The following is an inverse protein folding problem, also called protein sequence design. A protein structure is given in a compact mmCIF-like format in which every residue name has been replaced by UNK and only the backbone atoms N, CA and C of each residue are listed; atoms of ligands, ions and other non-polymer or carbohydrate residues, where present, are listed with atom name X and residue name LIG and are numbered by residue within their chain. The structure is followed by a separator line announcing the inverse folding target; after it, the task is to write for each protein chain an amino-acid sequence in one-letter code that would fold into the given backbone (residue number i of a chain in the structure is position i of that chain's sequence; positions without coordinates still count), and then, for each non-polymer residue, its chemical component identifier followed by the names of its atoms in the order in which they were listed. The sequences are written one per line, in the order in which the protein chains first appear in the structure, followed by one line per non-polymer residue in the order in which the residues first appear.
data_IF_884875365041
#
_entry.id   IF_884875365041
#
_cell.length_a   1.000
_cell.length_b   1.000
_cell.length_c   1.000
_cell.angle_alpha   90.00
_cell.angle_beta   90.00
_cell.angle_gamma   90.00
#
_symmetry.space_group_name_H-M   'P 1'
#
loop_
_entity.id
_entity.type
_entity.pdbx_description
1 polymer ?
#
# COMPACT_ATOMS: atom_id res chain seq x y z
N UNK A 1 -22.75 56.18 24.43
CA UNK A 1 -22.23 55.28 25.80
C UNK A 1 -21.24 54.14 25.56
N UNK A 2 -19.73 54.78 25.59
CA UNK A 2 -18.55 53.85 24.52
C UNK A 2 -18.41 52.82 26.23
N UNK A 3 -18.01 51.35 26.81
CA UNK A 3 -16.94 51.09 27.06
C UNK A 3 -16.33 49.79 26.57
N UNK A 4 -14.72 50.96 26.11
CA UNK A 4 -13.84 49.94 25.93
C UNK A 4 -13.49 48.49 27.03
N UNK A 5 -12.89 47.35 26.65
CA UNK A 5 -12.33 46.86 27.91
C UNK A 5 -11.17 46.41 27.18
N UNK A 6 -9.89 46.79 27.93
CA UNK A 6 -8.78 46.28 26.97
C UNK A 6 -8.07 44.94 27.89
N UNK A 7 -6.89 44.46 27.14
CA UNK A 7 -6.33 43.18 27.24
C UNK A 7 -5.37 43.41 28.10
N UNK A 8 -5.48 42.71 29.35
CA UNK A 8 -4.41 42.34 30.01
C UNK A 8 -3.19 41.13 30.03
N UNK A 9 -2.02 42.38 29.67
CA UNK A 9 -0.51 42.06 29.46
C UNK A 9 -0.27 41.68 30.71
N UNK A 10 0.34 40.42 31.23
CA UNK A 10 1.05 39.70 31.93
C UNK A 10 2.31 39.59 32.04
N UNK A 11 3.16 41.00 32.43
CA UNK A 11 4.55 41.22 31.97
C UNK A 11 5.29 39.91 33.13
N UNK A 12 6.08 38.81 32.75
CA UNK A 12 6.46 38.00 33.73
C UNK A 12 8.00 38.23 33.51
N UNK A 13 8.82 38.59 34.38
CA UNK A 13 10.14 39.05 34.41
C UNK A 13 11.18 37.86 35.53
N UNK A 14 11.77 37.14 34.29
CA UNK A 14 12.28 35.96 34.37
C UNK A 14 13.74 36.36 34.71
N UNK A 15 14.46 36.25 35.49
CA UNK A 15 16.07 36.49 35.77
C UNK A 15 16.91 34.90 35.37
N UNK A 16 17.73 35.51 34.10
CA UNK A 16 18.79 34.50 33.87
C UNK A 16 19.85 34.36 34.62
N UNK A 17 19.99 33.22 34.93
CA UNK A 17 20.80 32.38 35.66
C UNK A 17 21.51 31.21 34.72
N UNK A 18 22.69 31.50 34.15
CA UNK A 18 23.03 30.82 33.02
C UNK A 18 23.94 29.43 33.81
N UNK A 19 23.23 28.10 33.57
CA UNK A 19 23.84 27.31 33.66
C UNK A 19 23.94 27.12 32.70
N UNK A 20 25.43 26.27 32.60
CA UNK A 20 26.09 26.06 30.91
C UNK A 20 25.96 24.59 31.06
N UNK A 21 25.18 23.65 29.71
CA UNK A 21 24.80 22.20 29.31
C UNK A 21 26.02 21.31 29.41
N UNK A 22 25.56 20.29 30.37
CA UNK A 22 26.46 18.91 30.20
C UNK A 22 27.27 18.78 29.23
N UNK A 23 28.37 18.66 29.26
CA UNK A 23 29.24 17.76 28.15
C UNK A 23 29.03 16.55 28.13
N UNK A 24 28.22 16.24 27.15
CA UNK A 24 28.00 14.64 26.57
C UNK A 24 29.24 14.36 25.82
N UNK A 25 29.86 13.37 26.66
CA UNK A 25 31.23 12.25 26.68
C UNK A 25 30.71 11.27 25.12
N UNK A 26 30.89 11.43 24.52
CA UNK A 26 30.42 10.85 23.22
C UNK A 26 30.54 8.98 23.55
N UNK A 27 29.39 8.49 23.02
CA UNK A 27 29.31 6.82 23.09
C UNK A 27 30.33 6.76 21.65
N UNK A 28 31.31 5.71 21.76
CA UNK A 28 31.78 5.40 20.48
C UNK A 28 31.28 5.06 19.41
N UNK A 29 31.15 5.56 18.03
CA UNK A 29 30.08 5.10 17.09
C UNK A 29 30.37 4.00 16.60
N UNK A 30 29.56 2.81 17.19
CA UNK A 30 29.74 1.48 16.79
C UNK A 30 29.63 1.75 14.53
N UNK A 31 30.28 1.20 13.88
CA UNK A 31 30.33 1.06 12.69
C UNK A 31 29.29 0.08 12.44
N UNK A 32 28.14 0.25 12.00
CA UNK A 32 27.36 -1.03 11.53
C UNK A 32 28.20 -1.37 9.85
N UNK A 33 27.97 -2.49 10.11
CA UNK A 33 28.55 -2.86 8.53
C UNK A 33 27.29 -2.28 8.00
N UNK A 34 28.04 -1.96 6.37
CA UNK A 34 28.00 -1.26 5.11
C UNK A 34 27.74 -2.73 4.48
N UNK A 35 26.65 -3.80 4.43
CA UNK A 35 26.41 -4.93 3.88
C UNK A 35 25.71 -3.99 2.23
N UNK A 36 26.78 -3.90 1.32
CA UNK A 36 26.75 -3.32 0.29
C UNK A 36 25.22 -4.17 -0.64
N UNK A 37 23.72 -3.65 -0.41
CA UNK A 37 22.78 -4.16 -1.05
C UNK A 37 23.00 -3.75 -2.31
N UNK A 38 23.76 -5.12 -2.96
CA UNK A 38 23.44 -4.83 -4.81
C UNK A 38 21.67 -4.47 -5.29
N UNK A 39 22.27 -3.29 -6.19
CA UNK A 39 20.49 -3.06 -6.82
C UNK A 39 19.56 -4.06 -6.96
N UNK A 40 18.40 -3.34 -6.56
CA UNK A 40 17.46 -4.52 -6.50
C UNK A 40 17.10 -5.29 -7.73
N UNK A 41 17.04 -6.43 -8.06
CA UNK A 41 16.83 -7.26 -9.06
C UNK A 41 15.86 -6.43 -10.30
N UNK A 42 15.94 -6.28 -11.17
CA UNK A 42 14.33 -6.09 -12.04
C UNK A 42 13.23 -6.44 -11.42
N UNK A 43 11.90 -5.64 -12.06
CA UNK A 43 10.79 -5.96 -11.25
C UNK A 43 10.47 -7.32 -12.33
N UNK A 44 10.72 -9.02 -11.80
CA UNK A 44 10.55 -10.07 -12.15
C UNK A 44 9.78 -10.72 -11.30
N UNK A 45 8.72 -10.98 -11.07
CA UNK A 45 7.95 -11.97 -9.93
C UNK A 45 8.33 -11.51 -8.25
N UNK A 46 9.20 -9.98 -8.34
CA UNK A 46 9.25 -9.58 -6.65
C UNK A 46 7.93 -8.92 -5.80
N UNK A 47 7.91 -9.42 -4.62
CA UNK A 47 7.37 -9.13 -3.92
C UNK A 47 7.52 -7.93 -2.77
N UNK A 48 6.94 -6.69 -2.45
CA UNK A 48 7.41 -5.91 -1.83
C UNK A 48 6.52 -5.40 -0.52
N UNK A 49 7.10 -4.71 0.45
CA UNK A 49 5.89 -4.08 1.40
C UNK A 49 5.88 -3.00 1.11
N UNK A 50 4.01 -3.11 1.01
CA UNK A 50 2.58 -2.09 0.42
C UNK A 50 2.53 -1.06 1.76
N UNK A 51 2.58 -0.07 1.98
CA UNK A 51 2.37 1.07 2.57
C UNK A 51 1.33 1.98 2.31
N UNK A 52 0.66 1.54 1.38
CA UNK A 52 -0.54 2.79 1.08
C UNK A 52 -0.04 3.81 0.85
N UNK A 53 -1.08 4.89 1.31
CA UNK A 53 -0.32 6.45 1.75
C UNK A 53 0.95 6.43 2.77
N UNK A 54 0.94 5.46 3.68
CA UNK A 54 1.58 5.72 4.84
C UNK A 54 2.94 5.54 4.95
N UNK A 55 3.85 6.20 4.12
CA UNK A 55 5.13 6.25 4.39
C UNK A 55 5.89 7.03 5.50
N UNK A 56 5.23 7.51 6.14
CA UNK A 56 5.29 8.42 7.46
C UNK A 56 5.57 7.12 8.32
N UNK A 57 5.16 5.88 8.13
CA UNK A 57 5.45 4.79 9.05
C UNK A 57 7.13 3.98 8.77
N UNK A 58 7.17 4.51 7.73
CA UNK A 58 8.11 3.43 7.23
C UNK A 58 9.64 2.99 8.28
N UNK A 59 9.63 2.07 8.38
CA UNK A 59 10.56 1.36 9.40
C UNK A 59 11.66 0.80 8.31
N UNK A 60 12.95 1.09 8.11
CA UNK A 60 13.75 -0.07 7.76
C UNK A 60 14.41 -1.24 8.41
N UNK A 61 14.24 -1.01 9.93
CA UNK A 61 14.58 -2.24 10.38
C UNK A 61 13.83 -3.33 10.00
N UNK A 62 12.47 -2.90 9.93
CA UNK A 62 10.75 -3.76 10.03
C UNK A 62 11.34 -4.30 8.46
N UNK A 63 12.03 -3.51 7.25
CA UNK A 63 12.02 -3.98 6.25
C UNK A 63 13.24 -4.86 5.70
N UNK A 64 14.39 -4.72 6.93
CA UNK A 64 15.56 -5.45 6.69
C UNK A 64 14.90 -6.87 7.89
N UNK A 65 14.19 -6.91 8.66
CA UNK A 65 13.46 -7.83 9.71
C UNK A 65 12.64 -8.90 8.49
N UNK A 66 11.91 -8.43 7.51
CA UNK A 66 11.22 -9.05 6.77
C UNK A 66 12.03 -9.47 5.38
N UNK A 67 13.47 -9.45 5.00
CA UNK A 67 14.19 -9.36 3.94
C UNK A 67 13.42 -8.53 2.95
N UNK A 68 12.25 -7.54 2.78
CA UNK A 68 11.94 -6.68 1.60
C UNK A 68 13.01 -6.08 0.97
N UNK A 69 12.86 -6.52 -0.44
CA UNK A 69 14.11 -5.64 -1.09
C UNK A 69 13.15 -4.54 -2.26
N UNK A 70 11.53 -4.26 -2.23
CA UNK A 70 10.77 -3.83 -3.21
C UNK A 70 9.72 -3.10 -2.22
N UNK A 71 9.42 -1.89 -1.99
CA UNK A 71 8.20 -0.93 -1.51
C UNK A 71 7.24 -0.56 -2.39
N UNK A 72 6.31 -0.16 -2.04
CA UNK A 72 5.21 0.15 -2.73
C UNK A 72 4.31 1.22 -2.20
N UNK A 73 4.61 2.48 -2.29
CA UNK A 73 3.09 3.13 -2.46
C UNK A 73 1.96 3.96 -2.94
N UNK A 74 1.23 4.85 -2.66
CA UNK A 74 0.74 5.57 -3.82
C UNK A 74 0.58 7.15 -2.84
N UNK A 75 0.45 8.19 -4.07
CA UNK A 75 0.47 9.54 -4.19
C UNK A 75 -1.13 10.07 -4.86
N UNK A 76 -1.87 10.51 -3.60
CA UNK A 76 -3.26 11.75 -3.95
C UNK A 76 -2.46 12.64 -4.44
N UNK A 77 -2.96 13.07 -5.65
CA UNK A 77 -2.87 14.04 -6.59
C UNK A 77 -3.28 14.90 -6.25
N UNK A 78 -4.29 15.38 -5.42
CA UNK A 78 -4.49 16.66 -4.42
C UNK A 78 -3.90 17.07 -3.46
N UNK A 79 -2.70 16.41 -2.83
CA UNK A 79 -1.83 16.80 -1.92
C UNK A 79 -0.83 17.19 -2.91
N UNK A 80 -0.57 17.39 -4.30
CA UNK A 80 -0.10 18.43 -4.81
C UNK A 80 -0.15 19.95 -5.01
N UNK A 81 -1.66 20.24 -4.25
CA UNK A 81 -1.74 21.48 -4.36
C UNK A 81 -1.44 22.02 -3.41
N UNK A 82 -1.66 22.22 -2.42
CA UNK A 82 -1.25 22.50 -1.14
C UNK A 82 0.76 22.74 -0.95
N UNK A 83 1.58 21.70 -1.46
CA UNK A 83 2.98 21.90 -0.75
C UNK A 83 3.57 21.21 -2.12
N UNK A 84 4.83 21.90 -2.03
CA UNK A 84 5.67 20.70 -2.92
C UNK A 84 5.73 19.39 -2.65
N UNK A 85 5.60 18.23 -3.65
CA UNK A 85 5.27 17.37 -3.92
C UNK A 85 6.56 16.89 -3.23
N UNK A 86 7.72 17.38 -3.61
CA UNK A 86 8.83 16.66 -2.93
C UNK A 86 9.07 16.35 -1.41
N UNK A 87 8.43 17.85 -0.95
CA UNK A 87 8.22 17.59 0.68
C UNK A 87 7.85 16.67 1.10
N UNK A 88 6.54 15.96 0.54
CA UNK A 88 5.23 15.20 1.01
C UNK A 88 5.91 14.34 1.68
N UNK A 89 5.35 13.47 2.58
CA UNK A 89 5.75 12.53 3.55
C UNK A 89 6.12 11.53 2.25
N UNK A 90 5.09 10.72 1.60
CA UNK A 90 5.15 9.20 0.82
C UNK A 90 5.95 9.98 -0.44
N UNK A 91 5.82 11.28 -0.98
CA UNK A 91 7.25 11.00 -1.95
C UNK A 91 8.93 10.88 -1.46
N UNK A 92 8.65 11.69 -0.48
CA UNK A 92 10.28 11.66 0.19
C UNK A 92 10.38 10.21 0.30
N UNK A 93 9.32 9.36 1.13
CA UNK A 93 9.49 7.84 1.74
C UNK A 93 10.11 7.05 0.35
N UNK A 94 9.00 6.80 -0.61
CA UNK A 94 9.92 6.46 -2.24
C UNK A 94 10.78 7.17 -2.51
N UNK A 95 11.52 8.19 -2.55
CA UNK A 95 12.77 8.69 -2.93
C UNK A 95 14.02 7.66 -2.06
N UNK A 96 13.80 8.23 -0.69
CA UNK A 96 14.40 7.66 0.14
C UNK A 96 14.98 6.23 -0.14
N UNK A 97 13.96 5.30 0.06
CA UNK A 97 13.99 4.22 -0.61
C UNK A 97 14.67 3.77 -1.62
N UNK A 98 14.32 4.43 -2.89
CA UNK A 98 14.77 4.45 -4.15
C UNK A 98 16.72 4.75 -3.81
N UNK A 99 17.20 5.86 -3.12
CA UNK A 99 18.45 6.20 -3.18
C UNK A 99 19.04 5.19 -2.03
N UNK A 100 18.75 4.27 -1.22
CA UNK A 100 19.34 3.23 -0.19
C UNK A 100 18.93 1.81 -0.89
N UNK A 101 18.65 1.97 -2.33
CA UNK A 101 18.68 0.77 -3.14
C UNK A 101 17.43 -0.56 -3.05
N UNK A 102 16.12 0.15 -2.46
CA UNK A 102 15.21 -0.19 -2.44
C UNK A 102 14.34 -0.67 -3.74
N UNK A 103 13.99 -1.15 -4.41
CA UNK A 103 13.19 -1.39 -5.39
C UNK A 103 11.33 -0.41 -5.27
N UNK A 104 11.01 0.34 -5.81
CA UNK A 104 9.87 1.34 -5.76
C UNK A 104 8.95 1.57 -6.95
N UNK A 105 7.65 1.18 -6.25
CA UNK A 105 6.33 1.13 -6.84
C UNK A 105 5.81 2.16 -6.87
N UNK A 106 5.14 3.27 -7.09
CA UNK A 106 4.43 4.47 -7.07
C UNK A 106 3.36 4.48 -7.86
N UNK A 107 2.13 4.16 -6.80
CA UNK A 107 0.39 4.89 -8.06
C UNK A 107 0.36 6.47 -7.35
N UNK A 108 -0.82 6.80 -8.67
CA UNK A 108 -0.52 7.81 -8.64
C UNK A 108 -2.74 7.84 -8.37
N UNK A 109 -2.79 8.19 -7.29
CA UNK A 109 -4.38 8.21 -6.87
C UNK A 109 -4.91 9.83 -7.25
N UNK A 110 -6.15 9.34 -7.57
CA UNK A 110 -7.52 10.36 -8.29
C UNK A 110 -8.78 10.07 -7.57
N UNK A 111 -8.82 10.82 -5.79
CA UNK A 111 -10.02 10.43 -5.26
C UNK A 111 -11.08 11.10 -5.95
N UNK A 112 -11.79 10.78 -7.17
CA UNK A 112 -12.79 11.41 -7.84
C UNK A 112 -14.27 10.64 -7.38
N UNK A 113 -14.44 9.93 -6.32
CA UNK A 113 -15.45 9.16 -5.87
C UNK A 113 -16.76 9.72 -5.72
N UNK A 114 -16.64 11.05 -5.52
CA UNK A 114 -17.56 12.47 -5.06
C UNK A 114 -17.96 13.42 -5.74
N UNK A 115 -17.03 13.36 -7.14
CA UNK A 115 -16.90 14.27 -8.09
C UNK A 115 -17.43 14.39 -9.70
N UNK A 116 -17.48 14.51 -10.25
CA UNK A 116 -17.78 14.13 -11.73
C UNK A 116 -16.06 14.30 -12.43
N UNK A 117 -16.01 12.91 -12.96
CA UNK A 117 -14.79 12.90 -13.67
C UNK A 117 -14.46 13.98 -14.72
N UNK A 118 -13.42 14.55 -14.77
CA UNK A 118 -12.91 15.67 -15.35
C UNK A 118 -13.30 15.03 -16.90
N UNK A 119 -13.92 15.75 -17.55
CA UNK A 119 -13.84 15.59 -19.26
C UNK A 119 -12.70 16.29 -19.46
N UNK A 120 -12.30 15.78 -20.97
CA UNK A 120 -10.98 15.92 -21.60
C UNK A 120 -10.97 17.37 -22.23
N UNK A 121 -10.12 18.15 -22.00
CA UNK A 121 -9.98 19.63 -22.64
C UNK A 121 -11.16 20.44 -21.42
N UNK A 122 -11.74 20.19 -20.25
CA UNK A 122 -12.42 20.80 -19.47
C UNK A 122 -11.02 21.62 -18.68
N UNK A 123 -11.44 22.92 -18.41
CA UNK A 123 -11.09 23.26 -16.79
C UNK A 123 -10.52 22.39 -15.85
N UNK A 124 -11.47 21.87 -15.15
CA UNK A 124 -11.31 20.66 -14.12
C UNK A 124 -10.19 19.26 -14.37
N UNK A 125 -10.19 19.06 -15.84
CA UNK A 125 -9.01 18.17 -16.17
C UNK A 125 -7.60 18.78 -16.28
N UNK A 126 -7.47 20.62 -17.09
CA UNK A 126 -6.64 20.78 -16.95
C UNK A 126 -5.94 21.09 -15.19
N UNK A 127 -6.44 21.01 -14.69
CA UNK A 127 -6.48 21.01 -12.78
C UNK A 127 -5.74 19.98 -12.40
N UNK A 128 -6.14 18.58 -12.90
CA UNK A 128 -5.61 17.36 -12.30
C UNK A 128 -4.34 16.98 -13.16
N UNK A 129 -4.03 17.80 -14.74
CA UNK A 129 -2.73 17.82 -15.40
C UNK A 129 -1.77 18.62 -14.74
N UNK A 130 -2.18 19.93 -14.07
CA UNK A 130 -1.19 21.45 -13.19
C UNK A 130 -0.57 20.28 -12.56
N UNK A 131 -1.73 19.66 -11.34
CA UNK A 131 -1.15 18.62 -10.07
C UNK A 131 -0.24 17.72 -10.97
N UNK A 132 -0.47 17.22 -11.74
CA UNK A 132 0.21 15.82 -12.67
C UNK A 132 2.08 16.76 -12.76
N UNK A 133 1.95 17.35 -13.32
CA UNK A 133 2.73 17.83 -13.95
C UNK A 133 4.15 18.85 -12.89
N UNK A 134 3.25 18.92 -11.16
CA UNK A 134 4.17 19.29 -10.68
C UNK A 134 4.65 17.96 -9.92
N UNK A 135 4.71 16.96 -10.20
CA UNK A 135 4.70 15.60 -9.53
C UNK A 135 5.49 15.00 -10.56
N UNK A 136 5.65 14.68 -12.26
CA UNK A 136 6.25 13.77 -12.66
C UNK A 136 7.99 14.40 -12.68
N UNK A 137 8.57 15.72 -12.37
CA UNK A 137 9.70 16.25 -12.70
C UNK A 137 10.12 15.17 -11.06
N UNK A 138 9.57 15.13 -10.01
CA UNK A 138 9.92 14.69 -8.69
C UNK A 138 10.15 12.89 -9.05
N UNK A 139 9.26 12.52 -9.64
CA UNK A 139 9.54 10.87 -9.42
C UNK A 139 9.63 10.10 -10.92
N UNK A 140 9.60 11.21 -11.96
CA UNK A 140 9.89 10.15 -12.89
C UNK A 140 11.30 9.94 -13.50
N UNK A 141 11.95 8.29 -13.60
CA UNK A 141 13.21 8.59 -13.68
C UNK A 141 13.77 8.26 -12.29
N UNK A 142 13.16 8.17 -11.05
CA UNK A 142 13.66 8.04 -9.54
C UNK A 142 13.01 6.81 -8.86
N UNK A 143 11.58 6.47 -9.53
CA UNK A 143 11.29 5.52 -9.18
C UNK A 143 11.10 4.22 -10.16
N UNK A 144 11.04 3.04 -9.74
CA UNK A 144 11.16 1.72 -10.56
C UNK A 144 10.29 1.57 -11.31
N UNK A 145 8.86 2.06 -11.06
CA UNK A 145 7.66 1.43 -11.53
C UNK A 145 6.34 2.91 -11.17
N UNK A 146 5.49 3.17 -12.04
CA UNK A 146 5.14 4.33 -11.94
C UNK A 146 3.40 4.08 -12.24
N UNK A 147 2.57 3.89 -11.13
CA UNK A 147 0.97 3.38 -11.83
C UNK A 147 0.51 4.59 -11.89
N UNK A 148 -0.22 4.38 -13.35
CA UNK A 148 -1.17 5.50 -13.81
C UNK A 148 -2.62 5.31 -13.33
N UNK A 149 -2.70 5.69 -12.17
CA UNK A 149 -4.34 5.30 -11.19
C UNK A 149 -3.79 4.45 -10.38
N UNK A 150 -4.51 5.04 -8.83
CA UNK A 150 -4.90 4.12 -8.55
C UNK A 150 -6.30 3.49 -7.92
N UNK A 151 -6.92 2.06 -7.94
CA UNK A 151 -8.19 1.90 -8.44
C UNK A 151 -9.05 2.87 -9.13
N UNK A 152 -8.66 3.15 -9.99
CA UNK A 152 -9.83 4.21 -10.84
C UNK A 152 -11.10 4.05 -10.86
N UNK A 153 -11.78 2.62 -10.93
CA UNK A 153 -12.75 2.68 -11.14
C UNK A 153 -13.57 2.78 -9.48
N UNK A 154 -12.72 2.09 -8.59
CA UNK A 154 -13.76 2.46 -6.99
C UNK A 154 -13.42 4.22 -6.65
N UNK A 155 -12.38 4.55 -7.28
CA UNK A 155 -12.27 6.15 -6.89
C UNK A 155 -12.99 6.72 -8.36
N UNK A 156 -13.98 6.13 -8.63
CA UNK A 156 -14.90 7.70 -9.55
C UNK A 156 -16.35 6.85 -9.26
N UNK A 157 -17.22 7.96 -9.34
CA UNK A 157 -18.57 7.49 -9.47
C UNK A 157 -19.31 6.64 -9.42
N UNK A 158 -20.34 5.35 -9.93
CA UNK A 158 -20.84 4.39 -10.49
C UNK A 158 -21.08 5.14 -12.32
N UNK A 159 -21.51 6.21 -12.29
CA UNK A 159 -21.32 6.82 -13.60
C UNK A 159 -21.02 7.00 -14.44
N UNK A 160 -20.01 7.71 -14.36
CA UNK A 160 -18.41 7.68 -14.76
C UNK A 160 -17.63 6.56 -14.93
N UNK A 161 -17.70 5.58 -14.74
CA UNK A 161 -17.33 4.05 -15.01
C UNK A 161 -17.64 3.30 -16.65
N UNK A 162 -17.19 4.61 -17.74
CA UNK A 162 -17.65 4.41 -18.79
C UNK A 162 -16.58 5.04 -19.68
N UNK A 163 -17.04 5.29 -21.16
CA UNK A 163 -15.98 5.88 -21.63
C UNK A 163 -15.15 7.27 -21.17
N UNK A 164 -16.11 7.79 -20.29
CA UNK A 164 -16.00 8.92 -19.49
C UNK A 164 -14.38 8.70 -18.75
N UNK A 165 -13.99 7.79 -18.13
CA UNK A 165 -13.57 7.15 -17.22
C UNK A 165 -12.07 7.08 -17.88
N UNK A 166 -12.34 6.29 -19.09
CA UNK A 166 -11.41 5.96 -19.92
C UNK A 166 -10.38 7.49 -20.35
N UNK A 167 -11.61 7.79 -21.10
CA UNK A 167 -10.88 9.10 -21.80
C UNK A 167 -10.04 9.87 -20.61
N UNK A 168 -10.40 10.36 -19.37
CA UNK A 168 -9.38 10.76 -18.48
C UNK A 168 -8.47 9.98 -18.34
N UNK A 169 -8.01 8.69 -17.56
CA UNK A 169 -7.11 8.03 -17.74
C UNK A 169 -6.01 8.07 -18.78
N UNK A 170 -6.73 7.91 -20.10
CA UNK A 170 -6.05 7.42 -21.60
C UNK A 170 -5.09 8.91 -21.51
N UNK A 171 -6.09 10.26 -21.55
CA UNK A 171 -5.22 11.61 -21.33
C UNK A 171 -4.74 11.88 -20.05
N UNK A 172 -4.52 11.07 -18.89
CA UNK A 172 -3.50 11.12 -18.06
C UNK A 172 -2.10 10.14 -18.44
N UNK A 173 -2.41 9.36 -19.22
CA UNK A 173 -1.54 8.19 -19.19
C UNK A 173 -0.46 8.92 -20.53
N UNK A 174 -1.20 9.85 -21.40
CA UNK A 174 -0.56 10.46 -22.84
C UNK A 174 0.29 11.84 -21.52
N UNK A 175 -0.28 12.05 -21.17
CA UNK A 175 0.87 13.27 -20.54
C UNK A 175 1.91 12.80 -19.57
N UNK A 176 1.74 11.68 -18.78
CA UNK A 176 3.07 11.19 -18.19
C UNK A 176 3.97 10.50 -19.76
N UNK A 177 3.60 9.91 -20.44
CA UNK A 177 4.06 9.20 -21.52
C UNK A 177 5.62 10.45 -22.55
N UNK A 178 4.37 11.43 -22.61
CA UNK A 178 4.73 12.60 -23.30
C UNK A 178 6.26 12.73 -22.47
N UNK A 179 5.83 13.12 -20.89
CA UNK A 179 6.42 13.85 -20.03
C UNK A 179 8.22 12.82 -20.04
N UNK A 180 7.61 11.42 -19.95
CA UNK A 180 8.73 10.72 -20.20
C UNK A 180 9.51 10.55 -21.34
N UNK A 181 9.29 10.78 -22.47
CA UNK A 181 9.60 10.99 -23.45
C UNK A 181 10.36 12.48 -23.56
N UNK A 182 10.09 13.54 -23.30
CA UNK A 182 10.89 14.91 -23.22
C UNK A 182 12.40 14.87 -22.30
N UNK A 183 11.73 14.01 -20.98
CA UNK A 183 12.81 14.51 -20.14
C UNK A 183 13.42 13.37 -19.54
N UNK A 184 13.09 11.76 -20.09
CA UNK A 184 13.45 10.93 -20.03
C UNK A 184 14.31 10.36 -20.88
N UNK A 185 14.85 9.90 -21.01
CA UNK A 185 15.95 9.24 -21.94
C UNK A 185 15.30 7.48 -22.14
N UNK A 186 15.93 7.13 -23.77
CA UNK A 186 15.27 5.54 -23.52
C UNK A 186 15.54 4.87 -22.52
N UNK A 187 16.89 5.27 -22.12
CA UNK A 187 16.96 4.54 -20.23
C UNK A 187 16.50 4.87 -19.12
N UNK A 188 15.00 5.55 -19.63
CA UNK A 188 14.99 5.78 -18.70
C UNK A 188 14.08 4.74 -17.54
N UNK A 189 14.67 4.80 -15.90
CA UNK A 189 14.38 3.99 -15.25
C UNK A 189 13.35 3.83 -15.09
N UNK A 190 12.10 4.37 -15.08
CA UNK A 190 10.90 4.32 -14.73
C UNK A 190 9.74 3.77 -15.61
N UNK A 191 9.10 2.12 -15.05
CA UNK A 191 8.40 1.72 -16.15
C UNK A 191 6.83 2.25 -15.57
N UNK A 192 6.14 2.30 -17.06
CA UNK A 192 4.73 2.62 -16.62
C UNK A 192 3.55 1.57 -16.97
N UNK A 193 3.07 1.27 -16.05
CA UNK A 193 1.65 0.60 -15.99
C UNK A 193 0.45 1.44 -15.58
N UNK A 194 -0.90 0.98 -15.82
CA UNK A 194 -1.93 1.03 -15.62
C UNK A 194 -2.91 0.66 -14.38
N UNK A 195 -3.42 1.44 -13.59
CA UNK A 195 -3.90 0.48 -12.77
C UNK A 195 -4.34 1.16 -11.62
N UNK A 196 -5.36 0.35 -10.81
CA UNK A 196 -5.14 -1.18 -10.71
C UNK A 196 -6.85 -1.37 -10.87
N UNK A 197 -7.28 -1.97 -11.48
CA UNK A 197 -8.45 -3.46 -11.83
C UNK A 197 -8.87 -3.92 -10.76
N UNK A 198 -9.76 -3.54 -10.35
CA UNK A 198 -10.59 -4.38 -8.94
C UNK A 198 -11.77 -5.12 -9.63
N UNK A 199 -12.15 -5.90 -8.55
CA UNK A 199 -13.13 -7.23 -8.32
C UNK A 199 -13.21 -7.90 -9.75
N UNK A 200 -12.33 -8.50 -10.54
CA UNK A 200 -12.82 -9.00 -11.92
C UNK A 200 -13.23 -10.33 -11.52
N UNK A 201 -12.57 -10.64 -10.86
CA UNK A 201 -13.67 -12.25 -10.14
C UNK A 201 -14.93 -12.13 -10.42
N UNK A 202 -15.22 -10.52 -10.34
CA UNK A 202 -16.91 -10.62 -10.72
C UNK A 202 -17.47 -10.42 -12.14
N UNK A 203 -17.99 -11.40 -12.67
CA UNK A 203 -18.36 -11.34 -14.41
C UNK A 203 -19.00 -10.03 -14.55
N UNK A 204 -19.76 -9.24 -13.61
CA UNK A 204 -20.27 -8.26 -13.94
C UNK A 204 -19.59 -6.92 -14.08
N UNK A 205 -18.15 -6.99 -13.29
CA UNK A 205 -17.25 -6.00 -13.34
C UNK A 205 -16.46 -5.81 -14.38
N UNK A 206 -16.35 -7.09 -15.02
CA UNK A 206 -15.87 -6.88 -16.47
C UNK A 206 -16.51 -6.37 -17.64
N UNK A 207 -16.68 -5.05 -17.68
CA UNK A 207 -17.53 -3.97 -18.88
C UNK A 207 -16.83 -4.02 -19.38
N UNK A 208 -17.50 -3.36 -20.88
CA UNK A 208 -16.95 -2.76 -21.54
C UNK A 208 -15.75 -1.32 -21.45
N UNK A 209 -15.99 -0.88 -20.35
CA UNK A 209 -14.44 -0.12 -20.05
C UNK A 209 -13.60 -0.45 -19.73
N UNK A 210 -14.07 -1.48 -18.88
CA UNK A 210 -12.68 -2.39 -18.18
C UNK A 210 -11.97 -3.28 -19.62
N UNK A 211 -12.43 -3.38 -20.69
CA UNK A 211 -12.19 -3.83 -21.87
C UNK A 211 -11.12 -2.69 -22.55
N UNK A 212 -12.02 -1.59 -22.86
CA UNK A 212 -11.22 -0.90 -23.40
C UNK A 212 -10.08 -0.40 -22.57
N UNK A 213 -10.22 -0.05 -21.33
CA UNK A 213 -9.05 -0.20 -20.48
C UNK A 213 -7.46 -0.81 -20.69
N UNK A 214 -7.93 -2.29 -21.20
CA UNK A 214 -7.06 -3.28 -21.38
C UNK A 214 -6.65 -3.28 -22.69
N UNK A 215 -7.56 -2.72 -23.34
CA UNK A 215 -7.22 -2.82 -25.00
C UNK A 215 -5.95 -1.08 -25.34
N UNK A 216 -6.53 -0.16 -24.44
CA UNK A 216 -5.54 1.19 -24.64
C UNK A 216 -3.96 0.57 -23.76
N UNK A 217 -4.10 -0.46 -22.52
CA UNK A 217 -3.33 -0.95 -22.35
C UNK A 217 -2.23 -1.43 -23.66
N UNK A 218 -2.99 -2.52 -23.57
CA UNK A 218 -2.19 -3.03 -25.32
C UNK A 218 -1.64 -2.78 -26.47
N UNK A 219 -2.03 -1.75 -26.76
CA UNK A 219 -2.07 -0.76 -27.90
C UNK A 219 -1.31 0.39 -27.68
N UNK A 220 -0.44 0.69 -26.32
CA UNK A 220 0.13 1.79 -26.03
C UNK A 220 1.67 0.63 -26.09
N UNK A 221 2.64 1.66 -26.54
CA UNK A 221 4.39 0.91 -26.53
C UNK A 221 4.74 0.89 -24.96
N UNK A 222 4.51 2.29 -24.64
CA UNK A 222 5.14 3.04 -23.48
C UNK A 222 4.85 2.35 -22.28
N UNK A 223 3.38 1.69 -22.45
CA UNK A 223 2.70 1.02 -21.45
C UNK A 223 3.58 -0.35 -21.06
N UNK A 224 4.12 -0.78 -20.23
CA UNK A 224 4.71 -2.03 -19.79
C UNK A 224 3.91 -3.42 -19.27
N UNK A 225 2.72 -2.84 -18.71
CA UNK A 225 1.13 -3.71 -18.72
C UNK A 225 0.17 -2.97 -17.73
N UNK A 226 -0.22 -3.87 -16.79
CA UNK A 226 -1.42 -3.22 -15.89
C UNK A 226 -1.08 -3.65 -14.69
N UNK A 227 -2.01 -2.93 -13.46
CA UNK A 227 -1.89 -3.56 -12.09
C UNK A 227 -3.37 -4.03 -11.97
N UNK A 228 -3.51 -4.98 -11.30
CA UNK A 228 -4.90 -5.86 -10.55
C UNK A 228 -4.51 -5.47 -8.72
N UNK A 229 -5.73 -5.55 -8.39
CA UNK A 229 -5.92 -5.27 -6.93
C UNK A 229 -6.76 -6.44 -6.60
N UNK A 230 -6.64 -7.98 -6.24
CA UNK A 230 -7.35 -8.73 -5.79
C UNK A 230 -7.39 -9.18 -4.41
N UNK A 231 -8.42 -8.27 -4.51
CA UNK A 231 -8.95 -8.71 -2.83
C UNK A 231 -10.29 -9.64 -2.91
N UNK A 232 -10.15 -10.51 -2.39
CA UNK A 232 -11.30 -11.74 -2.75
C UNK A 232 -11.54 -12.36 -1.78
N UNK A 233 -12.95 -13.32 -1.59
CA UNK A 233 -13.41 -14.01 -0.79
C UNK A 233 -13.10 -15.63 -0.36
N UNK A 234 -11.72 -16.12 -1.40
CA UNK A 234 -11.19 -17.00 -1.18
C UNK A 234 -10.13 -17.04 -2.63
N UNK A 235 -9.20 -18.16 -2.00
CA UNK A 235 -8.24 -18.10 -2.75
C UNK A 235 -8.20 -18.52 -4.30
N UNK A 236 -9.42 -19.53 -4.90
CA UNK A 236 -9.18 -19.64 -6.30
C UNK A 236 -10.26 -17.90 -6.90
N UNK A 237 -10.90 -17.70 -6.42
CA UNK A 237 -11.23 -16.08 -6.90
C UNK A 237 -10.06 -15.21 -7.44
N UNK A 238 -8.64 -15.53 -7.32
CA UNK A 238 -7.87 -14.60 -7.96
C UNK A 238 -7.69 -15.50 -9.22
N UNK A 239 -7.74 -16.62 -9.34
CA UNK A 239 -7.50 -17.08 -11.14
C UNK A 239 -8.19 -15.97 -12.13
N UNK A 240 -9.41 -16.08 -11.94
CA UNK A 240 -10.43 -14.78 -12.96
C UNK A 240 -9.67 -13.73 -12.99
N UNK A 241 -8.82 -13.27 -12.20
CA UNK A 241 -8.19 -11.67 -12.38
C UNK A 241 -7.29 -12.30 -13.82
N UNK A 242 -6.34 -13.36 -13.79
CA UNK A 242 -5.26 -13.49 -14.49
C UNK A 242 -5.83 -14.82 -15.55
N UNK A 243 -6.88 -14.91 -15.56
CA UNK A 243 -7.57 -15.57 -16.68
C UNK A 243 -7.76 -14.37 -17.86
N UNK A 244 -8.29 -12.97 -17.02
CA UNK A 244 -9.01 -12.13 -18.08
C UNK A 244 -7.93 -11.24 -18.78
N UNK A 245 -6.94 -10.82 -17.75
CA UNK A 245 -5.77 -10.00 -17.79
C UNK A 245 -4.76 -10.91 -18.66
N UNK A 246 -4.54 -11.90 -18.67
CA UNK A 246 -3.25 -12.33 -19.34
C UNK A 246 -3.49 -12.51 -20.46
N UNK A 247 -4.21 -13.17 -21.47
CA UNK A 247 -4.56 -12.89 -22.72
C UNK A 247 -4.82 -11.66 -23.39
N UNK A 248 -5.34 -10.51 -23.00
CA UNK A 248 -5.34 -9.51 -23.20
C UNK A 248 -3.95 -8.38 -23.57
N UNK A 249 -2.78 -9.14 -22.59
CA UNK A 249 -1.70 -8.29 -22.62
C UNK A 249 -0.77 -8.32 -23.79
N UNK A 250 0.18 -7.68 -24.51
CA UNK A 250 1.13 -8.08 -25.48
C UNK A 250 2.09 -9.09 -24.79
N UNK A 251 2.66 -10.06 -25.70
CA UNK A 251 3.88 -10.97 -25.04
C UNK A 251 4.70 -10.53 -24.15
N UNK A 252 5.32 -9.28 -24.40
CA UNK A 252 6.27 -8.06 -23.57
C UNK A 252 5.85 -7.83 -22.54
N UNK A 253 4.68 -7.37 -21.92
CA UNK A 253 3.98 -6.54 -20.99
C UNK A 253 3.73 -7.60 -19.66
N UNK A 254 3.76 -6.95 -18.95
CA UNK A 254 3.59 -7.81 -17.21
C UNK A 254 2.45 -7.22 -16.57
N UNK A 255 2.08 -8.06 -15.40
CA UNK A 255 1.15 -7.68 -14.59
C UNK A 255 1.93 -7.54 -13.35
N UNK A 256 1.19 -6.45 -12.67
CA UNK A 256 1.20 -6.08 -11.15
C UNK A 256 -0.06 -6.76 -10.17
N UNK A 257 0.67 -7.08 -9.21
CA UNK A 257 -0.58 -7.36 -7.90
C UNK A 257 -0.19 -6.12 -6.87
N UNK A 258 0.09 -4.96 -7.45
CA UNK A 258 0.27 -4.12 -5.98
C UNK A 258 -0.07 -3.95 -4.80
N UNK A 259 -1.57 -4.59 -4.47
CA UNK A 259 -2.43 -4.75 -3.27
C UNK A 259 -3.13 -6.09 -3.53
N UNK A 260 -2.81 -7.45 -2.62
CA UNK A 260 -3.55 -8.51 -2.55
C UNK A 260 -4.24 -8.81 -1.15
N UNK A 261 -5.29 -9.87 -1.30
CA UNK A 261 -6.07 -9.58 0.21
C UNK A 261 -6.89 -11.05 0.36
N UNK A 262 -7.15 -11.82 1.71
CA UNK A 262 -8.34 -12.24 1.75
C UNK A 262 -9.68 -10.70 2.77
N UNK A 263 -9.77 -10.64 2.50
CA UNK A 263 -10.18 -9.24 3.23
C UNK A 263 -11.39 -9.39 3.47
N UNK A 264 -12.44 -10.07 1.97
CA UNK A 264 -13.55 -10.63 1.96
C UNK A 264 -13.84 -11.54 2.97
N UNK A 265 -13.16 -12.70 2.85
CA UNK A 265 -13.22 -13.82 3.83
C UNK A 265 -13.11 -13.60 4.83
N UNK A 266 -12.10 -12.50 5.43
CA UNK A 266 -11.75 -12.28 6.97
C UNK A 266 -13.15 -11.74 7.29
N UNK A 267 -14.10 -10.78 6.10
CA UNK A 267 -15.02 -10.08 6.87
C UNK A 267 -16.55 -10.87 7.31
N UNK A 268 -16.37 -12.19 6.57
CA UNK A 268 -17.30 -13.09 6.70
C UNK A 268 -17.20 -13.38 8.49
N UNK A 269 -16.25 -13.60 8.53
CA UNK A 269 -15.87 -14.48 9.96
C UNK A 269 -16.05 -13.77 11.19
N UNK A 270 -16.48 -12.15 11.26
CA UNK A 270 -16.08 -11.43 11.91
C UNK A 270 -17.52 -11.55 13.04
N UNK A 271 -18.42 -12.19 12.97
CA UNK A 271 -19.45 -12.26 14.01
C UNK A 271 -19.38 -13.94 14.13
N UNK A 272 -18.26 -14.86 13.99
CA UNK A 272 -18.41 -15.78 14.10
C UNK A 272 -17.67 -15.77 15.83
N UNK A 273 -18.15 -16.93 16.88
CA UNK A 273 -17.19 -16.91 18.20
C UNK A 273 -16.28 -17.41 18.58
N UNK A 274 -15.50 -16.74 18.80
CA UNK A 274 -13.98 -17.35 19.39
C UNK A 274 -14.04 -18.35 19.90
N UNK A 275 -12.67 -19.08 19.81
CA UNK A 275 -12.58 -20.75 20.39
C UNK A 275 -13.01 -20.12 21.89
N UNK A 276 -13.51 -21.49 22.37
CA UNK A 276 -13.55 -21.06 24.20
C UNK A 276 -12.84 -21.58 24.92
N UNK A 277 -11.94 -22.28 24.38
CA UNK A 277 -10.14 -21.86 25.08
C UNK A 277 -9.69 -21.33 25.07
N UNK A 278 -9.41 -20.03 23.57
CA UNK A 278 -9.08 -18.99 23.66
C UNK A 278 -9.64 -17.59 24.88
N UNK A 279 -10.92 -18.14 24.99
CA UNK A 279 -11.88 -17.31 25.33
C UNK A 279 -11.94 -16.94 27.14
N UNK A 280 -11.55 -18.57 27.56
CA UNK A 280 -11.48 -19.10 28.63
C UNK A 280 -10.21 -18.45 29.59
N UNK A 281 -8.90 -18.73 28.47
CA UNK A 281 -7.50 -18.58 28.81
C UNK A 281 -7.28 -17.28 28.71
N UNK A 282 -7.99 -16.37 27.75
CA UNK A 282 -7.70 -15.09 28.19
C UNK A 282 -8.77 -14.24 28.58
N UNK A 283 -9.90 -14.68 29.56
CA UNK A 283 -10.85 -14.11 30.08
C UNK A 283 -11.91 -13.58 29.53
N UNK A 284 -12.10 -13.95 27.99
CA UNK A 284 -13.30 -13.34 27.67
C UNK A 284 -14.51 -13.78 27.79
N UNK A 285 -15.68 -13.11 27.61
CA UNK A 285 -17.14 -13.91 28.26
C UNK A 285 -17.47 -15.10 27.16
N UNK A 286 -17.79 -15.98 27.23
CA UNK A 286 -18.79 -17.11 26.54
C UNK A 286 -19.28 -16.67 25.19
N UNK A 287 -19.13 -16.75 24.73
CA UNK A 287 -20.04 -16.48 23.15
C UNK A 287 -19.20 -15.09 22.26
N UNK A 288 -18.01 -14.73 23.03
CA UNK A 288 -17.21 -13.55 22.88
C UNK A 288 -17.01 -13.78 20.47
N UNK A 289 -17.18 -12.34 20.04
CA UNK A 289 -17.48 -12.60 18.77
C UNK A 289 -15.96 -11.87 18.27
N UNK A 290 -15.58 -12.75 17.00
CA UNK A 290 -14.04 -12.52 16.52
C UNK A 290 -13.91 -10.62 16.96
N UNK A 291 -14.95 -9.65 15.86
CA UNK A 291 -14.83 -8.63 16.30
C UNK A 291 -14.43 -7.53 17.36
N UNK A 292 -14.87 -8.11 18.61
CA UNK A 292 -15.04 -8.01 19.94
C UNK A 292 -13.71 -7.93 20.14
N UNK A 293 -13.18 -9.30 19.83
CA UNK A 293 -11.59 -9.37 20.69
C UNK A 293 -10.70 -8.79 19.68
N UNK A 294 -10.98 -8.46 18.39
CA UNK A 294 -10.20 -7.42 17.46
C UNK A 294 -10.05 -5.91 18.12
N UNK A 295 -11.05 -5.81 18.44
CA UNK A 295 -11.40 -4.43 19.33
C UNK A 295 -10.75 -4.02 20.64
N UNK A 296 -10.91 -5.05 21.53
CA UNK A 296 -9.76 -4.99 22.95
C UNK A 296 -9.01 -4.92 22.39
N UNK A 297 -8.19 -5.54 21.01
CA UNK A 297 -6.55 -5.64 20.84
C UNK A 297 -6.33 -3.97 20.20
N UNK A 298 -7.51 -3.98 19.88
CA UNK A 298 -7.59 -1.82 19.08
C UNK A 298 -7.11 -1.18 20.54
N UNK A 299 -7.85 -1.19 21.31
CA UNK A 299 -7.84 -0.58 22.60
C UNK A 299 -6.49 -0.65 24.04
N UNK A 300 -6.69 -2.40 23.88
CA UNK A 300 -5.43 -2.80 24.70
C UNK A 300 -4.77 -3.72 23.85
N UNK A 301 -3.37 -3.47 23.27
CA UNK A 301 -2.48 -4.04 22.47
C UNK A 301 -2.36 -5.75 22.78
N UNK A 302 -2.58 -6.29 22.28
CA UNK A 302 -2.08 -7.82 23.12
C UNK A 302 -0.95 -8.23 23.00
N UNK A 303 -0.24 -9.10 23.80
CA UNK A 303 1.17 -9.49 23.65
C UNK A 303 0.93 -10.51 22.39
N UNK A 304 2.75 -10.57 21.97
CA UNK A 304 2.41 -11.20 20.24
C UNK A 304 1.56 -12.93 20.91
N UNK A 305 2.17 -13.91 22.07
CA UNK A 305 1.38 -14.81 22.16
C UNK A 305 -0.60 -15.13 22.02
N UNK A 306 -0.64 -13.73 22.51
CA UNK A 306 -2.37 -13.90 23.00
C UNK A 306 -2.63 -13.67 21.20
N UNK A 307 -1.96 -12.94 20.58
CA UNK A 307 -2.58 -12.64 19.44
C UNK A 307 -2.62 -14.05 18.16
N UNK A 308 -1.20 -14.41 18.47
CA UNK A 308 -1.01 -15.59 17.79
C UNK A 308 -2.27 -16.53 18.11
N UNK A 309 -2.27 -17.21 19.41
CA UNK A 309 -3.39 -17.40 19.63
C UNK A 309 -5.25 -17.82 19.42
N UNK A 310 -5.42 -16.31 19.29
CA UNK A 310 -6.77 -16.30 18.87
C UNK A 310 -6.41 -16.21 17.37
N UNK A 311 -5.80 -15.93 16.61
CA UNK A 311 -5.94 -16.58 15.50
C UNK A 311 -5.31 -18.15 14.95
N UNK A 312 -4.29 -18.25 15.40
CA UNK A 312 -4.07 -19.97 15.39
C UNK A 312 -5.51 -20.69 15.74
N UNK A 313 -6.44 -20.35 16.58
CA UNK A 313 -7.64 -20.84 17.19
C UNK A 313 -8.51 -20.83 16.74
N UNK A 314 -8.19 -19.75 14.98
CA UNK A 314 -9.53 -19.58 14.53
C UNK A 314 -9.35 -20.50 13.14
N UNK A 315 -10.03 -21.16 12.68
CA UNK A 315 -10.13 -22.41 11.91
C UNK A 315 -10.13 -21.84 10.21
N UNK A 316 -11.07 -20.84 10.32
CA UNK A 316 -11.20 -19.97 8.92
C UNK A 316 -9.57 -19.34 8.97
N UNK A 317 -9.30 -18.38 9.67
CA UNK A 317 -7.62 -17.75 9.45
C UNK A 317 -6.69 -19.26 9.71
N UNK A 318 -6.76 -19.94 10.13
CA UNK A 318 -5.47 -20.75 10.25
C UNK A 318 -5.39 -21.76 9.41
N UNK A 319 -6.33 -21.70 8.33
CA UNK A 319 -6.48 -22.73 7.57
C UNK A 319 -6.22 -22.20 6.16
N UNK A 320 -5.80 -20.17 6.19
CA UNK A 320 -5.25 -19.34 5.17
C UNK A 320 -3.80 -18.90 5.55
N UNK A 321 -3.04 -19.59 6.54
CA UNK A 321 -1.79 -18.91 7.16
C UNK A 321 -0.87 -19.03 6.10
N UNK A 322 -0.50 -19.56 5.00
CA UNK A 322 0.20 -19.60 3.96
C UNK A 322 0.17 -18.99 2.54
N UNK A 323 -1.51 -17.91 2.83
CA UNK A 323 -1.74 -17.32 1.29
C UNK A 323 -0.83 -16.66 0.41
N UNK A 324 0.49 -15.86 1.29
CA UNK A 324 0.97 -15.21 0.89
C UNK A 324 2.29 -16.08 -0.12
N UNK A 325 2.80 -17.56 0.22
CA UNK A 325 3.27 -18.32 -0.43
C UNK A 325 2.80 -18.85 -1.38
N UNK A 326 1.48 -19.35 -0.83
CA UNK A 326 0.50 -19.90 -2.37
C UNK A 326 0.10 -18.99 -3.41
N UNK A 327 -0.01 -17.51 -2.99
CA UNK A 327 -0.25 -16.84 -3.71
C UNK A 327 0.57 -16.15 -4.70
N UNK A 328 1.88 -15.95 -3.87
CA UNK A 328 3.39 -15.55 -4.54
C UNK A 328 3.91 -16.59 -5.83
N UNK A 329 3.46 -17.75 -5.37
CA UNK A 329 4.02 -19.32 -6.46
C UNK A 329 2.78 -19.17 -7.46
N UNK A 330 1.69 -18.62 -7.37
CA UNK A 330 0.59 -18.79 -8.56
C UNK A 330 0.96 -17.92 -9.30
N UNK A 331 1.26 -16.70 -8.79
CA UNK A 331 1.71 -15.23 -9.43
C UNK A 331 2.55 -15.57 -10.32
N UNK A 332 3.74 -16.13 -9.90
CA UNK A 332 5.22 -16.00 -10.55
C UNK A 332 5.13 -17.34 -11.34
N UNK A 333 4.11 -18.62 -11.48
CA UNK A 333 3.79 -19.49 -12.18
C UNK A 333 3.70 -18.88 -13.72
N UNK A 334 2.99 -17.76 -13.83
CA UNK A 334 2.50 -17.38 -15.20
C UNK A 334 3.68 -16.81 -15.47
N UNK A 335 5.17 -16.72 -15.23
CA UNK A 335 6.10 -16.04 -15.98
C UNK A 335 5.56 -14.53 -16.27
N UNK A 336 4.98 -13.79 -15.92
CA UNK A 336 4.58 -12.58 -16.28
C UNK A 336 4.08 -11.15 -14.94
N UNK A 337 4.19 -12.13 -13.91
CA UNK A 337 4.04 -11.04 -12.03
C UNK A 337 5.90 -10.17 -12.70
N UNK A 338 5.82 -9.09 -12.60
CA UNK A 338 6.49 -8.28 -12.08
C UNK A 338 6.80 -7.77 -10.91
N UNK A 339 5.44 -7.38 -10.43
CA UNK A 339 5.86 -7.30 -8.97
C UNK A 339 4.63 -7.10 -7.94
N UNK A 340 4.17 -7.90 -6.97
CA UNK A 340 3.14 -7.62 -6.18
C UNK A 340 3.69 -7.39 -4.65
N UNK A 341 2.29 -6.71 -4.84
CA UNK A 341 2.51 -6.06 -2.98
C UNK A 341 1.58 -6.60 -1.76
N UNK A 342 2.17 -6.70 -0.68
CA UNK A 342 0.91 -7.60 0.33
C UNK A 342 1.20 -6.44 1.26
N UNK A 343 0.85 -6.07 2.17
CA UNK A 343 0.14 -4.64 3.17
C UNK A 343 1.59 -5.25 4.60
N UNK A 344 1.98 -4.24 4.15
CA UNK A 344 3.45 -4.16 5.10
C UNK A 344 2.76 -3.94 6.60
N UNK A 345 2.44 -2.91 6.95
CA UNK A 345 2.39 -2.56 8.57
C UNK A 345 0.48 -1.86 8.23
N UNK A 346 -0.20 -2.59 9.94
CA UNK A 346 -1.17 -1.32 10.13
C UNK A 346 -1.00 -0.07 10.11
N UNK A 347 -2.49 0.62 9.12
CA UNK A 347 -2.52 2.02 9.33
C UNK A 347 -3.39 2.50 10.57
N UNK A 348 -3.79 3.98 10.85
CA UNK A 348 -4.87 4.26 11.72
C UNK A 348 -6.05 4.03 11.06
N UNK A 349 -6.57 4.40 9.77
CA UNK A 349 -7.94 4.10 9.18
C UNK A 349 -8.24 2.17 9.21
N UNK A 350 -7.32 1.63 9.56
CA UNK A 350 -7.64 0.07 9.18
C UNK A 350 -8.03 -0.09 10.77
N UNK A 351 -8.00 0.67 11.82
CA UNK A 351 -8.19 0.24 13.27
C UNK A 351 -9.60 0.93 13.41
N UNK A 352 -9.54 2.32 13.03
CA UNK A 352 -10.49 3.47 13.18
C UNK A 352 -11.94 2.69 13.39
N UNK A 353 -12.69 3.09 14.50
CA UNK A 353 -13.95 2.85 14.17
C UNK A 353 -14.66 1.21 14.29
N UNK A 354 -13.99 0.28 14.55
CA UNK A 354 -13.62 -0.46 14.14
C UNK A 354 -14.91 -1.47 14.83
N UNK A 355 -15.69 -2.28 14.18
CA UNK A 355 -16.90 -3.05 14.85
C UNK A 355 -17.31 -4.07 13.40
N UNK A 356 -18.34 -4.52 13.80
CA UNK A 356 -18.85 -5.99 12.65
C UNK A 356 -18.88 -5.57 11.36
N UNK A 357 -19.47 -4.30 11.00
CA UNK A 357 -19.14 -4.15 9.79
C UNK A 357 -17.92 -3.68 9.27
N UNK A 358 -16.83 -3.15 10.05
CA UNK A 358 -15.69 -2.91 9.19
C UNK A 358 -14.98 -4.03 8.50
N UNK A 359 -14.67 -3.65 7.71
CA UNK A 359 -14.02 -4.57 6.15
C UNK A 359 -12.27 -4.63 7.03
N UNK A 360 -11.88 -5.18 7.62
CA UNK A 360 -10.69 -6.31 8.42
C UNK A 360 -9.63 -5.61 8.04
N UNK A 361 -9.24 -4.84 6.90
CA UNK A 361 -8.01 -4.73 6.66
C UNK A 361 -6.50 -5.12 7.48
N UNK A 362 -7.01 -4.84 8.92
CA UNK A 362 -5.57 -4.78 9.79
C UNK A 362 -4.96 -6.06 9.96
N UNK A 363 -6.05 -7.34 9.59
CA UNK A 363 -5.59 -8.78 9.23
C UNK A 363 -4.38 -8.63 8.14
N UNK A 364 -4.96 -8.03 7.46
CA UNK A 364 -3.49 -7.94 5.95
C UNK A 364 -2.16 -7.81 5.95
N UNK A 365 -1.84 -7.26 7.34
CA UNK A 365 -0.37 -6.69 7.78
C UNK A 365 0.71 -7.39 7.99
N UNK A 366 1.77 -7.48 8.06
CA UNK A 366 2.83 -8.29 8.65
C UNK A 366 3.71 -7.57 9.83
N UNK A 367 3.27 -6.55 9.80
CA UNK A 367 3.50 -6.00 11.58
C UNK A 367 2.44 -5.11 11.68
N UNK A 368 1.61 -5.54 12.83
CA UNK A 368 0.96 -5.26 13.85
C UNK A 368 0.24 -4.02 14.66
N UNK A 369 0.74 -2.85 14.69
CA UNK A 369 1.24 -2.00 15.65
C UNK A 369 0.06 -1.53 16.46
N UNK A 370 -1.02 -2.15 16.11
CA UNK A 370 -2.10 -1.21 16.66
C UNK A 370 -2.65 -2.55 17.60
N UNK A 371 -2.89 -3.34 16.96
CA UNK A 371 -3.07 -4.91 17.90
C UNK A 371 -2.42 -5.53 18.72
N UNK A 372 -1.25 -5.64 18.39
CA UNK A 372 -0.04 -6.31 18.88
C UNK A 372 1.17 -5.11 19.75
N UNK A 373 1.71 -5.77 21.13
CA UNK A 373 2.60 -5.21 21.59
C UNK A 373 3.74 -4.70 20.96
N UNK A 374 4.76 -3.90 21.13
CA UNK A 374 5.95 -4.07 20.27
C UNK A 374 6.97 -5.23 20.91
N UNK A 375 7.48 -5.66 20.16
CA UNK A 375 8.68 -6.90 20.83
C UNK A 375 9.94 -6.19 20.82
N UNK A 376 10.74 -7.08 21.92
CA UNK A 376 11.34 -6.85 23.16
C UNK A 376 12.86 -5.65 22.61
N UNK A 377 12.89 -6.18 20.86
CA UNK A 377 13.99 -5.52 20.12
C UNK A 377 13.45 -3.87 19.60
N UNK A 378 12.06 -3.67 20.25
CA UNK A 378 11.92 -2.35 19.25
C UNK A 378 11.59 -2.76 17.94
N UNK A 379 11.02 -3.42 17.11
CA UNK A 379 10.21 -3.51 16.44
C UNK A 379 8.71 -3.56 16.79
N UNK A 380 7.54 -3.54 15.40
CA UNK A 380 6.28 -3.48 15.97
C UNK A 380 6.03 -4.82 16.07
N UNK A 381 4.43 -5.14 17.15
CA UNK A 381 4.47 -6.89 16.89
C UNK A 381 4.11 -7.00 15.52
N UNK A 382 4.24 -8.59 15.67
CA UNK A 382 3.83 -9.11 14.31
C UNK A 382 2.02 -9.05 13.90
N UNK A 383 1.64 -9.35 13.27
CA UNK A 383 0.73 -10.29 12.28
C UNK A 383 0.96 -11.75 12.43
N UNK A 384 -0.68 -12.23 12.64
CA UNK A 384 -0.17 -13.98 12.86
C UNK A 384 0.08 -14.48 11.39
N UNK A 385 1.34 -15.51 10.89
CA UNK A 385 1.36 -15.94 9.92
C UNK A 385 2.04 -15.34 9.14
N UNK A 386 2.09 -14.28 8.84
CA UNK A 386 2.73 -13.60 7.54
C UNK A 386 4.32 -13.45 6.99
N UNK A 387 4.72 -13.31 8.02
CA UNK A 387 5.77 -12.89 8.01
C UNK A 387 7.17 -14.03 7.88
N UNK A 388 7.12 -15.42 8.10
CA UNK A 388 8.07 -16.30 7.73
C UNK A 388 7.29 -16.64 6.20
N UNK A 389 6.10 -16.47 5.96
CA UNK A 389 5.99 -16.85 4.29
C UNK A 389 6.28 -15.58 3.52
N UNK A 390 6.01 -14.64 4.18
CA UNK A 390 6.68 -12.95 3.54
C UNK A 390 8.40 -13.27 3.20
N UNK A 391 9.09 -13.81 3.93
CA UNK A 391 10.53 -14.17 3.99
C UNK A 391 11.20 -15.03 3.13
N UNK A 392 9.96 -16.09 2.86
CA UNK A 392 10.67 -17.37 2.19
C UNK A 392 10.51 -16.86 0.88
N UNK A 393 9.44 -16.05 0.11
CA UNK A 393 9.13 -16.25 -1.27
C UNK A 393 9.99 -14.91 -0.99
N UNK A 394 10.90 -14.14 -0.76
CA UNK A 394 12.16 -12.77 -0.94
C UNK A 394 13.29 -13.97 -1.35
N UNK A 395 13.25 -14.91 -1.43
CA UNK A 395 14.34 -15.85 -1.71
C UNK A 395 14.01 -16.26 -2.96
N UNK A 396 15.04 -16.65 -4.26
CA UNK A 396 14.51 -16.57 -5.54
C UNK A 396 13.99 -18.57 -5.45
N UNK A 397 12.91 -18.59 -6.66
CA UNK A 397 13.26 -20.06 -6.89
C UNK A 397 13.99 -21.05 -6.58
N UNK A 398 15.25 -20.66 -7.61
CA UNK A 398 16.63 -21.80 -7.76
C UNK A 398 17.62 -21.53 -6.15
N UNK A 399 17.14 -20.94 -5.42
CA UNK A 399 18.13 -20.54 -4.37
C UNK A 399 17.21 -22.58 -3.24
N UNK A 400 16.29 -23.73 -3.47
CA UNK A 400 15.56 -24.19 -2.94
C UNK A 400 16.16 -25.63 -3.45
#
# INVERSE_FOLDING_TARGET
MLRRLLPITAVTVGLALGVAPPVVHGAPRGTVPSGSMTRPHAADGVLGANFNQDLGSLNYRELQAARATWIRAFFTMPDADGVDPASTPTLRGVLDASRRGYGTTLGLKFPLSAAEMPAVGSAAMATELARLDRVLPVVMGRVDILVIGNEPFIESRPQDRTDVLNEFYEAVAERIIAYRRAHCGPDCKTRLYMGALNRLDLPARRTPAVERWMRFVRETPDLQGVDIHPHVPDRAAVQPFLDYVLPRLRPDQKFLATEFSLVWYWKEHLSDPVSPQFAERYGFPAGTVVWQVIREAIAQPFSQQQWNDFLASSPWFESQRHYIRDQMQAFRATGRLAMAGYGFRQDIPMVQDFGPDKTPWLLNSIFAPYTVQPAPNGLAGLGYAWIDDFRDVQLAPDCR
#
